data_IF_772095132005
#
_entry.id   IF_772095132005
#
_cell.length_a   1.000
_cell.length_b   1.000
_cell.length_c   1.000
_cell.angle_alpha   90.00
_cell.angle_beta   90.00
_cell.angle_gamma   90.00
#
_symmetry.space_group_name_H-M   'P 1'
#
loop_
_entity.id
_entity.type
_entity.pdbx_description
1 polymer ?
2 non-polymer ?
3 water ?
#
# COMPACT_ATOMS: atom_id res chain seq x y z
N UNK A 5 -31.57 7.79 -10.26
CA UNK A 5 -30.55 6.74 -10.19
C UNK A 5 -29.65 6.95 -8.97
N UNK A 6 -28.95 5.90 -8.57
CA UNK A 6 -28.26 5.90 -7.28
C UNK A 6 -26.76 6.16 -7.36
N UNK A 7 -26.27 7.00 -6.45
CA UNK A 7 -24.83 7.23 -6.31
C UNK A 7 -24.13 5.90 -6.09
N UNK A 8 -22.94 5.76 -6.65
CA UNK A 8 -22.04 4.68 -6.26
C UNK A 8 -21.13 5.28 -5.21
N UNK A 9 -20.36 4.43 -4.50
CA UNK A 9 -19.43 4.99 -3.51
C UNK A 9 -18.34 5.80 -4.22
N UNK A 10 -17.57 6.56 -3.46
CA UNK A 10 -16.38 7.19 -4.00
C UNK A 10 -15.42 6.07 -4.40
N UNK A 11 -15.33 5.06 -3.54
CA UNK A 11 -14.59 3.84 -3.84
C UNK A 11 -15.03 2.67 -2.96
N UNK A 12 -14.86 1.46 -3.48
CA UNK A 12 -15.08 0.23 -2.72
C UNK A 12 -13.75 -0.22 -2.14
N UNK A 13 -13.81 -1.00 -1.06
CA UNK A 13 -12.59 -1.56 -0.50
C UNK A 13 -12.82 -2.28 0.82
N UNK A 14 -11.74 -2.83 1.37
CA UNK A 14 -11.78 -3.44 2.70
C UNK A 14 -11.33 -2.42 3.73
N UNK A 15 -12.20 -2.15 4.71
CA UNK A 15 -11.90 -1.21 5.77
C UNK A 15 -11.58 -1.97 7.06
N UNK A 16 -10.37 -1.78 7.57
CA UNK A 16 -9.91 -2.52 8.73
C UNK A 16 -10.70 -2.15 9.98
N UNK A 17 -10.85 -3.12 10.88
CA UNK A 17 -11.48 -2.87 12.16
C UNK A 17 -10.63 -1.88 12.95
N UNK A 18 -11.17 -1.41 14.07
CA UNK A 18 -10.42 -0.52 14.95
C UNK A 18 -9.11 -1.14 15.39
N UNK A 19 -9.17 -2.38 15.88
CA UNK A 19 -7.98 -3.08 16.37
C UNK A 19 -6.95 -3.35 15.27
N UNK A 20 -7.41 -3.84 14.14
CA UNK A 20 -6.51 -4.14 13.03
C UNK A 20 -5.84 -2.87 12.51
N UNK A 21 -6.62 -1.80 12.41
CA UNK A 21 -6.08 -0.50 12.01
C UNK A 21 -4.97 -0.07 12.96
N UNK A 22 -5.27 -0.15 14.26
CA UNK A 22 -4.29 0.19 15.29
C UNK A 22 -3.04 -0.64 15.13
N UNK A 23 -3.21 -1.95 15.00
CA UNK A 23 -2.09 -2.88 14.89
C UNK A 23 -1.22 -2.59 13.67
N UNK A 24 -1.85 -2.40 12.52
CA UNK A 24 -1.10 -2.12 11.29
C UNK A 24 -0.45 -0.75 11.33
N UNK A 25 -1.17 0.24 11.87
CA UNK A 25 -0.64 1.60 11.98
C UNK A 25 0.60 1.64 12.85
N UNK A 26 0.59 0.91 13.96
CA UNK A 26 1.73 0.86 14.86
C UNK A 26 2.92 0.18 14.19
N UNK A 27 2.65 -0.88 13.44
CA UNK A 27 3.70 -1.60 12.73
C UNK A 27 4.37 -0.69 11.70
N UNK A 28 3.56 0.10 11.01
CA UNK A 28 4.07 1.03 10.02
C UNK A 28 4.97 2.09 10.62
N UNK A 29 4.57 2.64 11.76
CA UNK A 29 5.34 3.69 12.42
C UNK A 29 6.64 3.16 13.01
N UNK A 30 6.59 2.00 13.64
CA UNK A 30 7.79 1.36 14.15
C UNK A 30 8.79 1.14 13.00
N UNK A 31 8.26 0.71 11.87
CA UNK A 31 9.09 0.49 10.68
C UNK A 31 9.77 1.78 10.24
N UNK A 32 9.02 2.89 10.26
CA UNK A 32 9.57 4.18 9.89
C UNK A 32 10.67 4.61 10.85
N UNK A 33 10.50 4.27 12.13
CA UNK A 33 11.50 4.58 13.15
C UNK A 33 12.80 3.83 12.90
N UNK A 34 12.69 2.52 12.73
CA UNK A 34 13.85 1.66 12.54
C UNK A 34 14.57 1.94 11.23
N UNK A 35 13.79 2.15 10.17
CA UNK A 35 14.37 2.43 8.86
C UNK A 35 15.20 3.71 8.91
N UNK A 36 14.61 4.77 9.46
CA UNK A 36 15.28 6.05 9.55
C UNK A 36 16.55 6.02 10.39
N UNK A 37 16.61 5.06 11.31
CA UNK A 37 17.77 4.89 12.17
C UNK A 37 18.76 3.89 11.60
N UNK A 38 18.39 3.25 10.50
CA UNK A 38 19.23 2.22 9.91
C UNK A 38 20.36 2.81 9.09
N UNK A 39 21.58 2.31 9.35
CA UNK A 39 22.78 2.83 8.72
C UNK A 39 22.71 2.80 7.18
N UNK A 40 22.13 1.75 6.62
CA UNK A 40 22.04 1.61 5.18
C UNK A 40 21.13 2.67 4.56
N UNK A 41 20.09 3.06 5.30
CA UNK A 41 19.16 4.08 4.81
C UNK A 41 19.80 5.46 4.82
N UNK A 42 20.49 5.79 5.90
CA UNK A 42 21.15 7.10 6.02
C UNK A 42 22.20 7.30 4.93
N UNK A 43 22.90 6.22 4.58
CA UNK A 43 23.92 6.25 3.54
C UNK A 43 23.34 6.65 2.19
N UNK A 44 22.01 6.60 2.07
CA UNK A 44 21.35 6.88 0.80
C UNK A 44 20.30 7.99 0.92
N UNK A 45 20.45 8.84 1.92
CA UNK A 45 19.48 9.92 2.15
C UNK A 45 19.46 10.96 1.03
N UNK A 46 20.36 10.82 0.06
CA UNK A 46 20.41 11.74 -1.07
C UNK A 46 19.17 11.58 -1.95
N UNK A 47 18.36 10.57 -1.64
CA UNK A 47 17.13 10.30 -2.39
C UNK A 47 15.91 10.84 -1.67
N UNK A 48 16.13 11.46 -0.51
CA UNK A 48 15.04 12.05 0.27
C UNK A 48 15.25 13.54 0.52
N UNK A 49 16.51 13.94 0.65
CA UNK A 49 16.86 15.34 0.83
C UNK A 49 17.90 15.76 -0.21
N UNK A 50 17.59 16.82 -0.95
CA UNK A 50 18.45 17.24 -2.06
C UNK A 50 19.37 18.41 -1.72
N UNK A 51 20.53 18.45 -2.37
CA UNK A 51 21.48 19.54 -2.18
C UNK A 51 22.52 19.26 -1.11
N UNK A 52 23.59 20.05 -1.10
CA UNK A 52 24.60 19.95 -0.05
C UNK A 52 23.96 20.32 1.29
N UNK A 53 23.55 19.30 2.04
CA UNK A 53 22.82 19.52 3.28
C UNK A 53 23.61 19.04 4.50
N UNK A 54 23.39 19.72 5.66
CA UNK A 54 23.98 19.27 6.93
C UNK A 54 23.69 17.79 7.14
N UNK A 55 24.66 17.06 7.66
CA UNK A 55 24.52 15.62 7.82
C UNK A 55 23.66 15.27 9.02
N UNK A 56 22.38 15.63 8.94
CA UNK A 56 21.43 15.33 10.01
C UNK A 56 20.62 14.10 9.63
N UNK A 57 19.71 13.69 10.51
CA UNK A 57 18.87 12.53 10.23
C UNK A 57 17.41 12.91 9.99
N UNK A 58 16.78 12.19 9.07
CA UNK A 58 15.40 12.47 8.69
C UNK A 58 14.43 11.63 9.50
N UNK A 59 13.44 12.28 10.09
CA UNK A 59 12.38 11.57 10.80
C UNK A 59 11.26 11.21 9.82
N UNK A 60 11.26 9.96 9.37
CA UNK A 60 10.33 9.50 8.35
C UNK A 60 8.86 9.68 8.75
N UNK A 61 8.56 9.51 10.03
CA UNK A 61 7.20 9.72 10.52
C UNK A 61 6.74 11.13 10.18
N UNK A 62 7.67 12.08 10.27
CA UNK A 62 7.39 13.47 9.94
C UNK A 62 7.38 13.68 8.43
N UNK A 63 8.28 13.01 7.73
CA UNK A 63 8.37 13.09 6.28
C UNK A 63 7.05 12.68 5.63
N UNK A 64 6.48 11.57 6.09
CA UNK A 64 5.18 11.13 5.61
C UNK A 64 4.06 11.75 6.44
N UNK A 65 3.95 13.08 6.35
CA UNK A 65 3.04 13.84 7.19
C UNK A 65 1.57 13.70 6.86
N UNK A 66 1.28 13.40 5.59
CA UNK A 66 -0.10 13.15 5.18
C UNK A 66 -0.45 11.69 5.43
N UNK A 67 -1.08 11.43 6.57
CA UNK A 67 -1.38 10.06 6.99
C UNK A 67 -2.87 9.80 6.94
N UNK A 68 -3.25 8.53 6.78
CA UNK A 68 -4.67 8.17 6.85
C UNK A 68 -5.19 8.44 8.25
N UNK A 69 -6.24 9.28 8.37
CA UNK A 69 -6.84 9.48 9.69
C UNK A 69 -7.78 8.31 10.06
N UNK A 70 -7.61 7.78 11.27
CA UNK A 70 -8.53 6.80 11.81
C UNK A 70 -8.43 5.39 11.25
N UNK A 71 -9.47 4.99 10.54
CA UNK A 71 -9.57 3.62 10.01
C UNK A 71 -8.77 3.46 8.73
N UNK A 72 -7.98 2.39 8.65
CA UNK A 72 -7.18 2.09 7.46
C UNK A 72 -8.00 1.26 6.46
N UNK A 73 -7.59 1.28 5.19
CA UNK A 73 -8.34 0.54 4.17
C UNK A 73 -7.48 0.05 3.01
N UNK A 74 -7.98 -0.96 2.31
CA UNK A 74 -7.40 -1.46 1.07
C UNK A 74 -8.43 -1.28 -0.06
N UNK A 75 -8.17 -0.34 -0.96
CA UNK A 75 -9.09 -0.05 -2.04
C UNK A 75 -9.13 -1.16 -3.08
N UNK A 76 -10.33 -1.45 -3.58
CA UNK A 76 -10.48 -2.33 -4.73
C UNK A 76 -10.71 -1.50 -5.99
N UNK A 77 -11.85 -0.82 -6.04
CA UNK A 77 -12.22 -0.04 -7.22
C UNK A 77 -12.60 1.39 -6.86
N UNK A 78 -11.86 2.35 -7.43
CA UNK A 78 -12.21 3.76 -7.30
C UNK A 78 -13.33 4.07 -8.29
N UNK A 79 -14.47 4.51 -7.78
CA UNK A 79 -15.65 4.71 -8.61
C UNK A 79 -16.00 6.17 -8.86
N UNK A 80 -15.58 7.04 -7.95
CA UNK A 80 -15.93 8.45 -8.01
C UNK A 80 -17.43 8.63 -8.21
N UNK A 81 -18.21 7.90 -7.40
CA UNK A 81 -19.66 8.01 -7.39
C UNK A 81 -20.33 7.46 -8.66
N UNK A 82 -19.51 6.96 -9.58
CA UNK A 82 -20.00 6.39 -10.82
C UNK A 82 -19.41 7.06 -12.04
N UNK A 83 -18.52 8.03 -11.80
CA UNK A 83 -17.91 8.79 -12.89
C UNK A 83 -16.68 8.09 -13.48
N UNK A 84 -16.00 7.28 -12.68
CA UNK A 84 -14.81 6.57 -13.15
C UNK A 84 -15.17 5.44 -14.10
N UNK A 85 -14.30 5.21 -15.08
CA UNK A 85 -14.52 4.15 -16.05
C UNK A 85 -14.62 2.79 -15.36
N UNK A 86 -15.59 1.99 -15.77
CA UNK A 86 -15.76 0.65 -15.24
C UNK A 86 -16.38 0.62 -13.85
N UNK A 87 -16.80 1.78 -13.36
CA UNK A 87 -17.33 1.89 -12.00
C UNK A 87 -18.64 1.13 -11.84
N UNK A 88 -19.56 1.34 -12.79
CA UNK A 88 -20.87 0.70 -12.72
C UNK A 88 -20.75 -0.81 -12.93
N UNK A 89 -19.98 -1.21 -13.94
CA UNK A 89 -19.75 -2.62 -14.21
C UNK A 89 -19.25 -3.33 -12.95
N UNK A 90 -18.27 -2.73 -12.29
CA UNK A 90 -17.71 -3.30 -11.07
C UNK A 90 -18.76 -3.41 -9.98
N UNK A 91 -19.52 -2.34 -9.78
CA UNK A 91 -20.50 -2.28 -8.69
C UNK A 91 -21.68 -3.23 -8.90
N UNK A 92 -21.97 -3.56 -10.16
CA UNK A 92 -23.11 -4.40 -10.49
C UNK A 92 -22.80 -5.88 -10.36
N UNK A 93 -21.52 -6.22 -10.28
CA UNK A 93 -21.10 -7.61 -10.14
C UNK A 93 -21.82 -8.29 -8.97
N UNK A 94 -22.17 -9.55 -9.15
CA UNK A 94 -22.81 -10.31 -8.09
C UNK A 94 -21.92 -10.42 -6.86
N UNK A 95 -20.65 -10.73 -7.07
CA UNK A 95 -19.72 -10.94 -5.97
C UNK A 95 -19.52 -9.68 -5.13
N UNK A 96 -19.58 -8.53 -5.78
CA UNK A 96 -19.46 -7.25 -5.07
C UNK A 96 -20.69 -7.01 -4.20
N UNK A 97 -21.86 -7.20 -4.78
CA UNK A 97 -23.11 -7.03 -4.04
C UNK A 97 -23.25 -8.07 -2.95
N UNK A 98 -22.83 -9.30 -3.25
CA UNK A 98 -22.91 -10.39 -2.28
C UNK A 98 -21.96 -10.17 -1.11
N UNK A 99 -20.80 -9.60 -1.39
CA UNK A 99 -19.76 -9.42 -0.38
C UNK A 99 -19.92 -8.13 0.42
N UNK A 100 -20.82 -7.27 -0.02
CA UNK A 100 -20.99 -5.98 0.64
C UNK A 100 -21.36 -6.15 2.10
N UNK A 101 -20.53 -5.64 2.99
CA UNK A 101 -20.78 -5.71 4.41
C UNK A 101 -20.18 -6.93 5.09
N UNK A 102 -19.45 -7.74 4.33
CA UNK A 102 -18.91 -8.99 4.84
C UNK A 102 -17.49 -8.82 5.36
N UNK A 103 -17.10 -9.67 6.29
CA UNK A 103 -15.77 -9.61 6.91
C UNK A 103 -14.75 -10.43 6.13
N UNK A 104 -13.52 -9.93 6.08
CA UNK A 104 -12.43 -10.61 5.40
C UNK A 104 -11.16 -10.51 6.23
N UNK A 105 -10.21 -11.39 5.95
CA UNK A 105 -8.87 -11.30 6.50
C UNK A 105 -7.87 -10.98 5.41
N UNK A 106 -7.15 -9.88 5.58
CA UNK A 106 -6.16 -9.48 4.59
C UNK A 106 -4.77 -9.83 5.09
N UNK A 107 -4.01 -10.51 4.24
CA UNK A 107 -2.64 -10.86 4.59
C UNK A 107 -1.67 -9.78 4.11
N UNK A 108 -0.98 -9.15 5.05
CA UNK A 108 0.04 -8.17 4.72
C UNK A 108 1.41 -8.82 4.71
N UNK A 109 2.10 -8.75 3.59
CA UNK A 109 3.33 -9.51 3.38
C UNK A 109 4.59 -8.66 3.51
N UNK A 110 4.45 -7.34 3.36
CA UNK A 110 5.59 -6.45 3.41
C UNK A 110 5.18 -5.01 3.69
N UNK A 111 6.13 -4.23 4.19
CA UNK A 111 5.96 -2.79 4.31
C UNK A 111 6.98 -2.14 3.38
N UNK A 112 6.63 -0.99 2.81
CA UNK A 112 7.55 -0.34 1.89
C UNK A 112 7.63 1.17 2.06
N UNK A 113 8.73 1.75 1.58
CA UNK A 113 8.94 3.17 1.65
C UNK A 113 9.59 3.66 0.36
N UNK A 114 9.05 4.75 -0.18
CA UNK A 114 9.68 5.45 -1.29
C UNK A 114 9.76 6.92 -0.89
N UNK A 115 10.40 7.76 -1.73
CA UNK A 115 10.41 9.19 -1.41
C UNK A 115 9.03 9.82 -1.50
N UNK A 116 8.05 9.07 -2.00
CA UNK A 116 6.71 9.60 -2.18
C UNK A 116 5.69 9.05 -1.18
N UNK A 117 5.73 7.75 -0.94
CA UNK A 117 4.72 7.10 -0.09
C UNK A 117 5.30 6.05 0.85
N UNK A 118 4.49 5.67 1.84
CA UNK A 118 4.78 4.55 2.72
C UNK A 118 3.51 3.70 2.82
N UNK A 119 3.65 2.39 2.79
CA UNK A 119 2.47 1.54 2.83
C UNK A 119 2.75 0.08 3.13
N UNK A 120 1.70 -0.73 3.10
CA UNK A 120 1.79 -2.16 3.34
C UNK A 120 1.25 -2.93 2.15
N UNK A 121 2.01 -3.93 1.70
CA UNK A 121 1.57 -4.76 0.59
C UNK A 121 0.58 -5.80 1.07
N UNK A 122 -0.56 -5.87 0.39
CA UNK A 122 -1.58 -6.86 0.70
C UNK A 122 -1.56 -7.97 -0.34
N UNK A 123 -1.60 -9.22 0.13
CA UNK A 123 -1.66 -10.37 -0.76
C UNK A 123 -3.04 -11.01 -0.69
N UNK A 124 -3.87 -10.74 -1.69
CA UNK A 124 -5.25 -11.19 -1.69
C UNK A 124 -5.37 -12.69 -1.89
N UNK A 125 -6.28 -13.32 -1.14
CA UNK A 125 -6.65 -14.70 -1.40
C UNK A 125 -7.40 -14.72 -2.72
N UNK A 126 -7.74 -15.91 -3.22
CA UNK A 126 -8.44 -15.97 -4.50
C UNK A 126 -9.90 -15.54 -4.37
N UNK A 127 -10.49 -15.77 -3.20
CA UNK A 127 -11.84 -15.28 -2.94
C UNK A 127 -11.84 -13.76 -3.04
N UNK A 128 -10.86 -13.14 -2.38
CA UNK A 128 -10.75 -11.69 -2.35
C UNK A 128 -10.36 -11.13 -3.71
N UNK A 129 -9.57 -11.89 -4.47
CA UNK A 129 -9.23 -11.51 -5.84
C UNK A 129 -10.47 -11.35 -6.69
N UNK A 130 -11.53 -12.10 -6.36
CA UNK A 130 -12.80 -11.98 -7.07
C UNK A 130 -13.36 -10.57 -6.94
N UNK A 131 -12.94 -9.86 -5.90
CA UNK A 131 -13.42 -8.50 -5.65
C UNK A 131 -12.46 -7.46 -6.23
N UNK A 132 -11.36 -7.92 -6.82
CA UNK A 132 -10.43 -7.01 -7.47
C UNK A 132 -10.95 -6.67 -8.87
N UNK A 133 -10.95 -5.37 -9.21
CA UNK A 133 -11.52 -4.89 -10.48
C UNK A 133 -10.80 -5.47 -11.70
N UNK A 134 -11.58 -5.81 -12.73
CA UNK A 134 -11.04 -6.36 -13.97
C UNK A 134 -10.20 -5.33 -14.71
N UNK A 135 -9.04 -5.77 -15.19
CA UNK A 135 -8.12 -4.90 -15.91
C UNK A 135 -8.24 -5.09 -17.43
N UNK A 136 -9.29 -5.78 -17.86
CA UNK A 136 -9.42 -6.16 -19.25
C UNK A 136 -9.66 -5.00 -20.21
N UNK A 137 -10.07 -3.85 -19.68
CA UNK A 137 -10.25 -2.66 -20.50
C UNK A 137 -9.12 -1.66 -20.28
N UNK A 138 -8.18 -2.03 -19.41
CA UNK A 138 -7.00 -1.23 -19.17
C UNK A 138 -5.91 -2.08 -18.53
N UNK A 139 -5.26 -2.93 -19.35
CA UNK A 139 -4.17 -3.78 -18.87
C UNK A 139 -2.93 -2.96 -18.53
N UNK A 140 -3.03 -1.64 -18.71
CA UNK A 140 -1.98 -0.74 -18.28
C UNK A 140 -1.97 -0.70 -16.75
N UNK A 141 -3.15 -0.92 -16.18
CA UNK A 141 -3.37 -0.84 -14.73
C UNK A 141 -2.40 -1.65 -13.89
N UNK A 142 -2.25 -2.94 -14.19
CA UNK A 142 -1.44 -3.82 -13.34
C UNK A 142 -0.05 -4.11 -13.91
N UNK A 143 0.23 -3.56 -15.08
CA UNK A 143 1.58 -3.60 -15.68
C UNK A 143 2.30 -4.96 -15.63
N UNK A 144 1.72 -5.97 -16.27
CA UNK A 144 2.38 -7.25 -16.44
C UNK A 144 2.50 -8.11 -15.19
N UNK A 145 2.01 -7.59 -14.07
CA UNK A 145 2.04 -8.34 -12.83
C UNK A 145 0.70 -9.04 -12.60
N UNK A 146 0.68 -10.10 -11.76
CA UNK A 146 -0.56 -10.81 -11.47
C UNK A 146 -1.65 -9.82 -11.07
N UNK A 147 -2.92 -10.18 -11.31
CA UNK A 147 -4.02 -9.31 -10.87
C UNK A 147 -3.94 -9.10 -9.37
N UNK A 148 -4.29 -7.90 -8.91
CA UNK A 148 -4.31 -7.61 -7.49
C UNK A 148 -2.97 -7.30 -6.88
N UNK A 149 -1.93 -7.27 -7.69
CA UNK A 149 -0.60 -6.94 -7.20
C UNK A 149 -0.57 -5.54 -6.56
N UNK A 150 -1.45 -4.66 -7.03
CA UNK A 150 -1.48 -3.28 -6.55
C UNK A 150 -2.11 -3.16 -5.17
N UNK A 151 -2.81 -4.21 -4.74
CA UNK A 151 -3.48 -4.22 -3.44
C UNK A 151 -2.54 -3.78 -2.31
N UNK A 152 -2.95 -2.74 -1.59
CA UNK A 152 -2.10 -2.15 -0.56
C UNK A 152 -2.92 -1.42 0.48
N UNK A 153 -2.25 -1.09 1.59
CA UNK A 153 -2.80 -0.14 2.56
C UNK A 153 -1.85 1.04 2.65
N UNK A 154 -2.38 2.24 2.47
CA UNK A 154 -1.57 3.45 2.55
C UNK A 154 -1.34 3.84 4.00
N UNK A 155 -0.07 4.08 4.34
CA UNK A 155 0.28 4.44 5.71
C UNK A 155 0.72 5.89 5.82
N UNK A 156 1.18 6.47 4.73
CA UNK A 156 1.58 7.87 4.71
C UNK A 156 2.02 8.34 3.35
N UNK A 157 1.94 9.66 3.12
CA UNK A 157 2.35 10.29 1.87
C UNK A 157 3.13 11.57 2.14
N UNK A 158 4.11 11.86 1.28
CA UNK A 158 4.83 13.12 1.33
C UNK A 158 3.85 14.25 1.01
N UNK A 159 4.23 15.48 1.36
CA UNK A 159 3.32 16.63 1.28
C UNK A 159 2.72 16.88 -0.11
N UNK A 160 3.52 16.68 -1.15
CA UNK A 160 3.09 17.01 -2.50
C UNK A 160 2.53 15.80 -3.27
N UNK A 161 2.26 14.70 -2.58
CA UNK A 161 1.93 13.45 -3.25
C UNK A 161 0.43 13.11 -3.25
N UNK A 162 -0.07 12.79 -4.44
CA UNK A 162 -1.47 12.38 -4.61
C UNK A 162 -1.69 10.99 -4.03
N UNK A 163 -2.92 10.72 -3.55
CA UNK A 163 -3.23 9.47 -2.82
C UNK A 163 -2.99 8.20 -3.62
N UNK A 164 -3.18 8.26 -4.93
CA UNK A 164 -3.09 7.07 -5.77
C UNK A 164 -1.64 6.61 -5.99
N UNK A 165 -0.69 7.43 -5.55
CA UNK A 165 0.72 7.16 -5.79
C UNK A 165 1.19 5.87 -5.12
N UNK A 166 0.64 5.57 -3.95
CA UNK A 166 1.07 4.41 -3.18
C UNK A 166 0.97 3.12 -4.00
N UNK A 167 -0.17 2.94 -4.66
CA UNK A 167 -0.38 1.77 -5.50
C UNK A 167 0.63 1.69 -6.62
N UNK A 168 0.92 2.84 -7.24
CA UNK A 168 1.92 2.89 -8.31
C UNK A 168 3.31 2.57 -7.77
N UNK A 169 3.60 3.06 -6.57
CA UNK A 169 4.89 2.79 -5.94
C UNK A 169 5.08 1.30 -5.68
N UNK A 170 4.06 0.65 -5.14
CA UNK A 170 4.13 -0.77 -4.86
C UNK A 170 4.39 -1.57 -6.12
N UNK A 171 3.61 -1.29 -7.17
CA UNK A 171 3.79 -1.98 -8.44
C UNK A 171 5.21 -1.79 -8.97
N UNK A 172 5.75 -0.60 -8.80
CA UNK A 172 7.11 -0.30 -9.24
C UNK A 172 8.10 -1.19 -8.47
N UNK A 173 7.92 -1.27 -7.16
CA UNK A 173 8.77 -2.09 -6.31
C UNK A 173 8.66 -3.58 -6.67
N UNK A 174 7.42 -4.05 -6.81
CA UNK A 174 7.18 -5.43 -7.20
C UNK A 174 7.74 -5.74 -8.58
N UNK A 175 7.69 -4.75 -9.47
CA UNK A 175 8.19 -4.91 -10.83
C UNK A 175 9.67 -5.28 -10.80
N UNK A 176 10.41 -4.71 -9.85
CA UNK A 176 11.82 -5.00 -9.71
C UNK A 176 12.06 -6.40 -9.17
N UNK A 177 11.32 -6.77 -8.13
CA UNK A 177 11.42 -8.11 -7.56
C UNK A 177 11.11 -9.17 -8.62
N UNK A 178 10.28 -8.80 -9.59
CA UNK A 178 9.96 -9.70 -10.69
C UNK A 178 11.20 -9.98 -11.55
N UNK A 179 11.93 -8.93 -11.88
CA UNK A 179 13.14 -9.05 -12.67
C UNK A 179 14.34 -9.51 -11.84
N UNK A 180 14.11 -9.72 -10.55
CA UNK A 180 15.16 -10.15 -9.64
C UNK A 180 16.20 -9.07 -9.40
N UNK A 181 15.75 -7.91 -8.96
CA UNK A 181 16.65 -6.79 -8.73
C UNK A 181 16.53 -6.21 -7.32
N UNK A 182 15.79 -6.89 -6.45
CA UNK A 182 15.74 -6.50 -5.05
C UNK A 182 17.13 -6.67 -4.46
N UNK A 183 17.90 -7.57 -5.05
CA UNK A 183 19.28 -7.80 -4.67
C UNK A 183 19.41 -8.50 -3.33
N UNK A 184 20.64 -8.50 -2.81
CA UNK A 184 20.91 -9.11 -1.51
C UNK A 184 20.37 -8.18 -0.41
N UNK A 185 19.68 -8.75 0.56
CA UNK A 185 19.15 -7.95 1.66
C UNK A 185 20.29 -7.17 2.30
N UNK A 186 19.99 -5.95 2.75
CA UNK A 186 21.03 -5.08 3.30
C UNK A 186 20.79 -4.81 4.78
N UNK A 187 19.92 -5.61 5.39
CA UNK A 187 19.60 -5.43 6.80
C UNK A 187 18.60 -6.45 7.30
N UNK A 188 18.60 -6.67 8.62
CA UNK A 188 17.71 -7.64 9.25
C UNK A 188 16.97 -7.03 10.42
N UNK A 189 15.76 -6.54 10.17
CA UNK A 189 14.94 -5.94 11.22
C UNK A 189 14.22 -7.02 12.04
N UNK A 190 13.75 -6.65 13.24
CA UNK A 190 13.03 -7.56 14.14
C UNK A 190 11.89 -8.30 13.45
N UNK A 191 11.20 -7.62 12.53
CA UNK A 191 10.03 -8.21 11.87
C UNK A 191 10.31 -8.84 10.50
N UNK A 192 11.52 -8.62 9.97
CA UNK A 192 11.87 -9.18 8.68
C UNK A 192 13.15 -8.62 8.08
N UNK A 193 13.36 -8.89 6.78
CA UNK A 193 14.56 -8.44 6.08
C UNK A 193 14.34 -7.16 5.29
N UNK A 194 15.28 -6.23 5.40
CA UNK A 194 15.22 -4.97 4.67
C UNK A 194 15.96 -5.05 3.34
N UNK A 195 15.27 -4.65 2.27
CA UNK A 195 15.87 -4.61 0.94
C UNK A 195 15.96 -3.20 0.42
N UNK A 196 17.12 -2.83 -0.11
CA UNK A 196 17.31 -1.54 -0.76
C UNK A 196 17.19 -1.71 -2.28
N UNK A 197 16.12 -1.19 -2.85
CA UNK A 197 15.87 -1.39 -4.28
C UNK A 197 16.37 -0.24 -5.13
N UNK A 198 16.98 0.77 -4.50
CA UNK A 198 17.49 1.92 -5.23
C UNK A 198 16.44 2.99 -5.43
N UNK A 199 16.89 4.18 -5.84
CA UNK A 199 15.99 5.31 -6.09
C UNK A 199 15.14 5.66 -4.87
N UNK A 200 15.71 5.48 -3.68
CA UNK A 200 15.01 5.81 -2.46
C UNK A 200 13.92 4.82 -2.08
N UNK A 201 13.95 3.64 -2.69
CA UNK A 201 12.92 2.63 -2.47
C UNK A 201 13.39 1.54 -1.52
N UNK A 202 12.58 1.26 -0.51
CA UNK A 202 12.92 0.27 0.52
C UNK A 202 11.77 -0.69 0.77
N UNK A 203 12.08 -1.96 0.94
CA UNK A 203 11.05 -2.97 1.20
C UNK A 203 11.41 -3.87 2.38
N UNK A 204 10.48 -4.01 3.31
CA UNK A 204 10.63 -4.93 4.42
C UNK A 204 9.74 -6.15 4.22
N UNK A 205 10.34 -7.31 3.97
CA UNK A 205 9.59 -8.55 3.85
C UNK A 205 9.40 -9.19 5.21
N UNK A 206 8.16 -9.16 5.70
CA UNK A 206 7.85 -9.69 7.01
C UNK A 206 8.14 -11.19 7.11
N UNK A 207 8.81 -11.59 8.18
CA UNK A 207 9.03 -13.01 8.44
C UNK A 207 7.69 -13.71 8.57
N UNK A 208 6.79 -13.11 9.34
CA UNK A 208 5.44 -13.62 9.52
C UNK A 208 4.42 -12.62 8.98
N UNK A 209 3.64 -13.05 7.98
CA UNK A 209 2.59 -12.21 7.42
C UNK A 209 1.69 -11.64 8.52
N UNK A 210 1.36 -10.36 8.42
CA UNK A 210 0.39 -9.75 9.31
C UNK A 210 -1.02 -10.07 8.83
N UNK A 211 -1.88 -10.48 9.75
CA UNK A 211 -3.26 -10.78 9.41
C UNK A 211 -4.20 -9.73 10.00
N UNK A 212 -4.86 -8.97 9.13
CA UNK A 212 -5.77 -7.93 9.57
C UNK A 212 -7.22 -8.24 9.21
N UNK A 213 -8.13 -7.87 10.10
CA UNK A 213 -9.55 -8.06 9.85
C UNK A 213 -10.14 -6.79 9.24
N UNK A 214 -10.98 -6.95 8.24
CA UNK A 214 -11.56 -5.80 7.55
C UNK A 214 -12.94 -6.10 6.98
N UNK A 215 -13.74 -5.05 6.82
CA UNK A 215 -15.07 -5.15 6.22
C UNK A 215 -15.06 -4.62 4.78
N UNK A 216 -15.59 -5.40 3.84
CA UNK A 216 -15.73 -4.92 2.48
C UNK A 216 -16.99 -4.07 2.37
N UNK A 217 -16.83 -2.82 1.93
CA UNK A 217 -17.96 -1.90 1.84
C UNK A 217 -17.61 -0.71 0.97
N UNK A 218 -18.49 0.29 0.95
CA UNK A 218 -18.27 1.47 0.13
C UNK A 218 -18.04 2.72 0.96
N UNK A 219 -17.12 3.56 0.51
CA UNK A 219 -16.85 4.85 1.15
C UNK A 219 -17.45 5.97 0.30
N UNK A 220 -18.23 6.86 0.92
CA UNK A 220 -18.94 7.89 0.18
C UNK A 220 -18.41 9.31 0.41
N UNK A 221 -17.26 9.43 1.07
CA UNK A 221 -16.65 10.73 1.26
C UNK A 221 -16.81 11.27 2.67
#
# INVERSE_FOLDING_TARGET
GGLEKDFLPLYFGWFLTKKSSETLRKAGQVFLEELGNHKAFKKELRHFISGDEPKEKLELVSYFGKRPPGVLHCTTKFCDYGKAAGAEEYAQQEVVKRSYGKAFKLSISALFVTPKTAGAQVVLTDQELQLWPSDLDKPSASEGLPPGSRAHVTLGCAADVQPVQTGLDLLDILQQVKGGSQGEAVGELPRGKLYSLGKGRWMLSLTKKMEVKAIFTGYYG
#
